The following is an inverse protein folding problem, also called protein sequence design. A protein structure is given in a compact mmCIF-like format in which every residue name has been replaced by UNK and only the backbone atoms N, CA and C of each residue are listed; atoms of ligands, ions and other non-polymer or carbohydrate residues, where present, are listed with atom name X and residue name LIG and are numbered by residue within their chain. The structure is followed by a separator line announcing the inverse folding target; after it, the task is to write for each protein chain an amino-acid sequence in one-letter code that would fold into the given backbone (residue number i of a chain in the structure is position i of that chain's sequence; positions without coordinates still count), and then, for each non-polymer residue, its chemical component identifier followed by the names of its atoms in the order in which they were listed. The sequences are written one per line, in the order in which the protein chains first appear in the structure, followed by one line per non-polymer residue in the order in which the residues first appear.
data_IF_732431208655
#
_entry.id   IF_732431208655
#
_cell.length_a   1.000
_cell.length_b   1.000
_cell.length_c   1.000
_cell.angle_alpha   90.00
_cell.angle_beta   90.00
_cell.angle_gamma   90.00
#
_symmetry.space_group_name_H-M   'P 1'
#
loop_
_entity.id
_entity.type
_entity.pdbx_description
1 polymer ?
#
# COMPACT_ATOMS: atom_id res chain seq x y z
N UNK A 1 -1.51 25.00 -38.38
CA UNK A 1 -1.77 23.30 -38.41
C UNK A 1 -0.87 23.63 -37.36
N UNK A 2 -1.62 23.59 -35.69
CA UNK A 2 -0.80 23.61 -34.56
C UNK A 2 -2.22 22.62 -33.15
N UNK A 3 -2.78 21.95 -33.76
CA UNK A 3 -3.91 21.49 -32.92
C UNK A 3 -3.78 20.05 -32.36
N UNK A 4 -2.04 19.37 -32.65
CA UNK A 4 -1.78 17.78 -32.49
C UNK A 4 -1.66 17.77 -30.96
N UNK A 5 -0.57 18.57 -30.48
CA UNK A 5 0.14 18.74 -29.21
C UNK A 5 -1.23 18.68 -27.89
N UNK A 6 -2.03 19.11 -27.96
CA UNK A 6 -2.95 19.24 -27.25
C UNK A 6 -3.81 17.88 -26.69
N UNK A 7 -3.94 17.13 -27.93
CA UNK A 7 -4.49 15.89 -27.55
C UNK A 7 -3.58 14.45 -26.86
N UNK A 8 -2.62 14.08 -27.48
CA UNK A 8 -1.07 13.73 -27.09
C UNK A 8 -1.14 13.76 -25.33
N UNK A 9 -1.07 14.95 -24.67
CA UNK A 9 -0.82 14.64 -23.31
C UNK A 9 -1.74 14.59 -22.42
N UNK A 10 -2.90 14.78 -22.82
CA UNK A 10 -4.15 14.19 -22.22
C UNK A 10 -4.45 12.74 -22.67
N UNK A 11 -4.52 12.27 -23.46
CA UNK A 11 -4.11 10.93 -23.97
C UNK A 11 -3.28 10.40 -22.84
N UNK A 12 -1.95 10.73 -22.62
CA UNK A 12 -1.02 10.10 -22.31
C UNK A 12 -1.44 10.08 -21.05
N UNK A 13 -1.79 11.21 -20.54
CA UNK A 13 -2.44 11.18 -18.74
C UNK A 13 -3.34 10.27 -18.18
N UNK A 14 -4.57 9.92 -19.33
CA UNK A 14 -5.40 9.37 -18.83
C UNK A 14 -4.84 8.03 -19.28
N UNK A 15 -4.04 7.67 -19.84
CA UNK A 15 -3.43 5.96 -20.32
C UNK A 15 -2.54 5.62 -19.25
N UNK A 16 -1.37 6.85 -18.59
CA UNK A 16 -1.16 6.47 -17.71
C UNK A 16 -1.59 6.69 -16.01
N UNK A 17 -3.12 7.04 -16.08
CA UNK A 17 -4.06 7.31 -14.90
C UNK A 17 -3.79 5.70 -14.28
N UNK A 18 -3.60 6.09 -12.54
CA UNK A 18 -3.52 5.10 -11.87
C UNK A 18 -4.58 3.89 -12.19
N UNK A 19 -3.95 2.57 -12.63
CA UNK A 19 -5.08 1.52 -12.76
C UNK A 19 -4.90 0.94 -11.42
N UNK A 20 -6.23 0.52 -10.66
CA UNK A 20 -6.37 -0.04 -9.34
C UNK A 20 -5.61 -1.59 -9.73
N UNK A 21 -4.42 -2.08 -9.01
CA UNK A 21 -3.69 -3.18 -8.82
C UNK A 21 -5.30 -3.96 -8.62
N UNK A 22 -5.02 -5.45 -9.19
CA UNK A 22 -5.84 -6.28 -9.06
C UNK A 22 -5.71 -7.15 -7.21
N UNK A 23 -7.15 -7.23 -7.19
CA UNK A 23 -7.50 -7.52 -5.39
C UNK A 23 -6.36 -8.64 -4.86
N UNK A 24 -5.87 -9.69 -5.42
CA UNK A 24 -4.71 -10.60 -5.02
C UNK A 24 -3.91 -10.00 -5.22
N UNK A 25 -3.29 -9.14 -5.54
CA UNK A 25 -1.71 -8.35 -6.10
C UNK A 25 -0.92 -8.45 -4.49
N UNK A 26 -1.90 -7.18 -3.56
CA UNK A 26 -1.27 -7.44 -2.19
C UNK A 26 -1.10 -8.56 -1.34
N UNK A 27 -2.32 -9.27 -1.35
CA UNK A 27 -1.95 -10.82 -0.39
C UNK A 27 -0.08 -11.60 -1.58
N UNK A 28 -0.04 -11.55 -2.68
CA UNK A 28 0.81 -12.06 -3.35
C UNK A 28 2.02 -11.67 -3.33
N UNK A 29 2.23 -10.22 -3.25
CA UNK A 29 3.68 -9.75 -2.51
C UNK A 29 3.58 -9.83 -0.82
N UNK A 30 2.68 -9.88 0.05
CA UNK A 30 3.10 -9.93 1.19
C UNK A 30 4.12 -11.01 1.19
N UNK A 31 3.08 -12.41 0.65
CA UNK A 31 3.35 -13.67 0.76
C UNK A 31 4.90 -13.80 -0.07
N UNK A 32 5.16 -13.34 -0.96
CA UNK A 32 6.43 -13.26 -1.34
C UNK A 32 7.83 -12.65 -0.40
N UNK A 33 7.24 -11.76 -0.06
CA UNK A 33 7.87 -11.25 0.85
C UNK A 33 8.25 -11.64 2.40
N UNK A 34 7.24 -12.36 2.56
CA UNK A 34 7.91 -13.08 3.89
C UNK A 34 8.19 -14.26 3.53
N UNK A 35 8.23 -14.90 2.76
CA UNK A 35 8.98 -16.00 2.17
C UNK A 35 10.76 -15.58 2.10
N UNK A 36 10.81 -14.30 1.27
CA UNK A 36 12.10 -14.11 1.33
C UNK A 36 12.86 -13.22 2.39
N UNK A 37 12.01 -13.18 3.70
CA UNK A 37 12.69 -12.76 4.87
C UNK A 37 12.73 -14.06 5.99
N UNK A 38 11.46 -15.23 5.47
CA UNK A 38 11.93 -16.11 6.45
C UNK A 38 13.41 -17.24 5.60
N UNK A 39 13.37 -17.36 4.57
CA UNK A 39 14.65 -17.89 3.77
C UNK A 39 15.85 -16.98 4.27
N UNK A 40 16.36 -15.83 4.61
CA UNK A 40 16.96 -14.56 4.82
C UNK A 40 17.31 -15.21 5.94
N UNK A 41 16.36 -15.40 6.85
CA UNK A 41 16.83 -15.67 8.28
C UNK A 41 17.18 -17.67 8.49
N UNK A 42 16.83 -18.41 7.77
CA UNK A 42 17.55 -19.44 7.48
C UNK A 42 18.86 -19.43 7.01
N UNK A 43 18.77 -19.06 6.23
CA UNK A 43 20.28 -18.88 6.02
C UNK A 43 21.69 -18.08 6.45
N UNK A 44 21.12 -16.94 7.82
CA UNK A 44 22.09 -16.66 8.50
C UNK A 44 22.19 -17.51 10.02
N UNK A 45 20.60 -18.06 10.16
CA UNK A 45 20.97 -19.03 11.27
C UNK A 45 21.94 -20.21 10.47
N UNK A 46 21.58 -20.74 9.78
CA UNK A 46 22.78 -21.58 9.15
C UNK A 46 24.66 -20.90 8.90
N UNK A 47 24.31 -19.83 9.21
CA UNK A 47 26.14 -19.30 9.19
C UNK A 47 26.92 -19.56 10.17
N UNK A 48 27.36 -20.09 10.59
CA UNK A 48 28.36 -20.54 11.29
C UNK A 48 29.56 -19.14 12.01
N UNK A 49 29.90 -19.08 13.35
CA UNK A 49 30.53 -18.09 13.65
C UNK A 49 31.74 -18.30 13.24
N UNK A 50 32.42 -19.14 13.22
CA UNK A 50 34.07 -19.87 12.50
C UNK A 50 34.13 -18.62 11.00
N UNK A 51 32.89 -18.94 10.07
CA UNK A 51 33.42 -18.61 9.10
C UNK A 51 33.48 -16.89 9.00
N UNK A 52 33.20 -16.33 10.07
CA UNK A 52 32.97 -14.87 9.82
C UNK A 52 35.01 -14.46 9.70
N UNK A 53 35.70 -15.41 10.06
CA UNK A 53 37.16 -15.01 10.23
C UNK A 53 37.84 -14.69 8.46
N UNK A 54 37.39 -15.61 7.73
CA UNK A 54 37.01 -15.26 6.43
C UNK A 54 36.33 -14.10 5.47
N UNK A 55 36.32 -13.02 5.36
CA UNK A 55 35.66 -12.26 4.66
C UNK A 55 34.76 -12.68 3.34
N UNK A 56 36.00 -13.90 2.37
CA UNK A 56 35.27 -14.00 1.12
C UNK A 56 34.13 -14.97 1.43
N UNK A 57 34.03 -15.71 2.63
CA UNK A 57 32.67 -16.10 2.54
C UNK A 57 31.70 -15.25 3.20
N UNK A 58 31.78 -14.17 3.43
CA UNK A 58 30.23 -13.50 3.61
C UNK A 58 29.59 -12.94 2.50
N UNK A 59 29.96 -13.46 1.45
CA UNK A 59 29.20 -12.99 0.03
C UNK A 59 27.61 -13.49 0.33
N UNK A 60 27.78 -14.50 0.73
CA UNK A 60 25.71 -15.55 1.04
C UNK A 60 25.56 -15.30 1.97
N UNK A 61 25.67 -14.85 3.43
CA UNK A 61 25.29 -13.78 4.58
C UNK A 61 25.07 -12.81 4.31
N UNK A 62 25.81 -12.30 3.36
CA UNK A 62 25.71 -10.46 3.45
C UNK A 62 24.46 -10.58 2.39
N UNK A 63 24.53 -11.07 1.44
CA UNK A 63 22.87 -11.19 0.13
C UNK A 63 22.20 -11.82 1.17
N UNK A 64 21.67 -12.61 1.93
CA UNK A 64 20.55 -13.00 3.30
C UNK A 64 20.21 -11.72 4.16
N UNK A 65 21.54 -10.84 4.62
CA UNK A 65 20.98 -9.94 5.47
C UNK A 65 20.37 -8.53 4.62
N UNK A 66 20.62 -8.61 2.76
CA UNK A 66 20.53 -7.89 2.06
C UNK A 66 19.23 -7.95 1.82
N UNK A 67 18.56 -8.83 1.21
CA UNK A 67 17.45 -9.66 1.23
C UNK A 67 16.30 -9.92 2.21
N UNK A 68 16.92 -9.96 3.11
CA UNK A 68 15.85 -10.25 4.36
C UNK A 68 15.34 -8.43 4.81
N UNK A 69 17.11 -8.00 4.83
CA UNK A 69 16.64 -6.61 5.07
C UNK A 69 15.53 -5.39 4.58
N UNK A 70 15.21 -5.52 2.86
CA UNK A 70 14.66 -5.42 1.34
C UNK A 70 12.91 -6.10 2.00
N UNK A 71 12.98 -6.86 2.25
CA UNK A 71 12.11 -7.73 2.67
C UNK A 71 10.98 -7.40 3.66
N UNK A 72 11.65 -7.35 4.54
CA UNK A 72 10.87 -7.07 5.95
C UNK A 72 10.68 -5.50 6.06
N UNK A 73 11.06 -4.25 5.33
CA UNK A 73 11.02 -2.89 5.07
C UNK A 73 9.80 -2.85 4.50
N UNK A 74 10.06 -3.77 2.71
CA UNK A 74 8.61 -3.90 2.25
C UNK A 74 7.74 -4.11 3.01
N UNK A 75 7.39 -5.20 3.36
CA UNK A 75 6.23 -5.75 4.74
C UNK A 75 5.85 -5.05 5.25
N UNK A 76 6.69 -3.91 6.47
CA UNK A 76 6.65 -2.85 7.29
C UNK A 76 5.60 -1.98 6.28
N UNK A 77 6.05 -1.00 5.06
CA UNK A 77 5.41 -0.50 4.50
C UNK A 77 4.32 -1.09 3.71
N UNK A 78 4.05 -2.00 3.06
CA UNK A 78 3.07 -3.07 2.66
C UNK A 78 1.57 -2.51 3.77
N UNK A 79 2.05 -2.96 4.97
CA UNK A 79 1.16 -2.96 6.30
C UNK A 79 0.83 -1.64 6.59
N UNK A 80 1.35 -0.42 6.51
CA UNK A 80 1.73 0.57 6.68
C UNK A 80 0.21 0.83 6.11
N UNK A 81 0.50 0.66 4.24
CA UNK A 81 -0.51 1.28 3.83
C UNK A 81 -1.86 0.66 3.70
N UNK A 82 -1.79 -0.73 3.95
CA UNK A 82 -2.92 -1.04 3.77
C UNK A 82 -3.71 -0.61 5.29
N UNK A 83 -3.34 -0.56 6.42
CA UNK A 83 -3.68 -0.05 7.36
C UNK A 83 -3.92 1.45 7.40
N UNK A 84 -3.20 2.31 6.30
CA UNK A 84 -3.58 3.46 6.17
C UNK A 84 -5.34 3.96 5.29
N UNK A 85 -5.10 2.42 4.13
CA UNK A 85 -6.26 2.84 3.14
C UNK A 85 -7.80 2.24 3.90
N UNK A 86 -7.77 1.02 4.93
CA UNK A 86 -8.62 0.75 6.06
C UNK A 86 -9.06 2.08 6.91
N UNK A 87 -7.85 2.87 7.59
CA UNK A 87 -8.67 4.19 8.25
C UNK A 87 -9.30 4.80 7.51
N UNK A 88 -9.02 4.80 6.35
CA UNK A 88 -9.66 6.13 4.97
C UNK A 88 -10.94 5.45 4.86
N UNK A 89 -11.06 4.38 4.63
CA UNK A 89 -12.32 3.86 3.91
C UNK A 89 -13.57 4.21 5.16
N UNK A 90 -13.00 3.70 6.73
CA UNK A 90 -13.24 3.95 8.23
C UNK A 90 -13.76 5.52 7.73
N UNK A 91 -12.96 6.84 7.12
CA UNK A 91 -13.75 7.70 7.68
C UNK A 91 -14.68 8.09 6.64
N UNK A 92 -14.26 7.69 5.65
CA UNK A 92 -15.54 7.90 4.21
C UNK A 92 -16.66 7.58 5.13
N UNK A 93 -16.86 6.32 5.68
CA UNK A 93 -18.07 5.89 5.72
C UNK A 93 -18.53 6.83 6.84
N UNK A 94 -17.61 7.30 7.93
CA UNK A 94 -17.96 7.79 8.76
C UNK A 94 -18.85 9.70 8.70
N UNK A 95 -18.11 9.94 7.16
CA UNK A 95 -18.60 11.28 6.78
C UNK A 95 -19.77 11.39 6.16
N UNK A 96 -20.22 9.78 5.73
CA UNK A 96 -20.64 10.16 4.75
C UNK A 96 -22.19 9.91 5.62
N UNK A 97 -22.67 9.00 7.23
CA UNK A 97 -23.18 8.97 7.70
C UNK A 97 -23.75 10.36 8.46
N UNK A 98 -22.51 11.24 8.75
CA UNK A 98 -22.39 12.41 9.02
C UNK A 98 -23.63 13.31 8.12
N UNK A 99 -23.08 13.21 6.78
CA UNK A 99 -23.83 14.09 5.73
C UNK A 99 -25.07 13.67 5.96
N UNK A 100 -25.82 12.47 5.93
CA UNK A 100 -27.12 11.80 5.85
C UNK A 100 -27.94 12.34 6.77
N UNK A 101 -27.16 12.53 8.15
CA UNK A 101 -27.86 12.81 9.55
C UNK A 101 -28.14 14.38 9.54
N UNK A 102 -27.40 15.11 8.92
CA UNK A 102 -26.99 16.73 8.68
C UNK A 102 -28.16 16.59 7.35
N UNK A 103 -28.35 15.86 6.32
CA UNK A 103 -29.53 16.59 5.46
C UNK A 103 -31.14 15.97 6.24
N UNK A 104 -31.02 14.70 7.14
CA UNK A 104 -32.32 14.68 7.76
C UNK A 104 -32.20 15.91 8.52
N UNK A 105 -31.74 16.59 9.26
CA UNK A 105 -31.65 17.47 10.38
C UNK A 105 -32.27 18.75 9.38
N UNK A 106 -31.68 18.86 8.33
CA UNK A 106 -32.14 19.84 7.61
C UNK A 106 -33.59 20.25 6.83
N UNK A 107 -33.62 18.85 6.23
CA UNK A 107 -35.21 18.02 5.86
C UNK A 107 -36.21 18.48 6.82
N UNK A 108 -36.08 18.00 8.55
CA UNK A 108 -37.05 18.01 9.35
C UNK A 108 -37.36 19.70 9.63
N UNK A 109 -36.06 20.36 9.45
CA UNK A 109 -36.34 21.68 9.87
C UNK A 109 -37.29 22.55 8.81
N UNK A 110 -36.85 21.86 7.44
CA UNK A 110 -38.09 22.82 6.37
C UNK A 110 -39.35 22.20 6.42
N UNK A 111 -39.75 21.01 6.86
CA UNK A 111 -41.02 20.54 7.20
C UNK A 111 -41.28 21.44 8.22
N UNK A 112 -40.95 21.63 8.91
CA UNK A 112 -41.28 22.47 10.47
C UNK A 112 -41.47 23.95 9.83
N UNK A 113 -41.10 24.61 8.84
CA UNK A 113 -41.32 25.83 8.38
C UNK A 113 -41.99 26.45 8.10
N UNK A 114 -43.00 24.89 6.85
CA UNK A 114 -43.75 24.89 5.49
C UNK A 114 -44.89 24.78 6.40
N UNK A 115 -45.25 24.37 8.00
CA UNK A 115 -46.80 24.06 8.42
C UNK A 115 -46.90 25.60 9.37
N UNK A 116 -46.60 26.27 8.81
CA UNK A 116 -47.08 27.61 9.70
C UNK A 116 -47.52 28.94 8.57
#
# INVERSE_FOLDING_TARGET
MAQSTFDIETLLREALSPVDPPERLGVRVENTLRNLSELAADELESWELTAMKDPRNWVRPAAAVAVGGVAGTGLAVLRWRQASKQRNRKRAVALDKAAEEAADLLRRGVERLGNR
#
